data_IF_401436723600
#
_entry.id   IF_401436723600
#
_cell.length_a   1.000
_cell.length_b   1.000
_cell.length_c   1.000
_cell.angle_alpha   90.00
_cell.angle_beta   90.00
_cell.angle_gamma   90.00
#
_symmetry.space_group_name_H-M   'P 1'
#
loop_
_entity.id
_entity.type
_entity.pdbx_description
1 polymer ?
#
# COMPACT_ATOMS: atom_id res chain seq x y z
N UNK A 1 -46.88 -11.21 -36.78
CA UNK A 1 -46.81 -10.71 -38.08
C UNK A 1 -47.42 -9.07 -37.41
N UNK A 2 -47.93 -8.90 -36.32
CA UNK A 2 -48.45 -7.38 -35.61
C UNK A 2 -47.56 -6.77 -35.25
N UNK A 3 -46.39 -7.11 -34.68
CA UNK A 3 -44.93 -6.31 -34.14
C UNK A 3 -44.54 -5.56 -35.38
N UNK A 4 -43.93 -5.82 -36.97
CA UNK A 4 -43.34 -5.35 -37.66
C UNK A 4 -44.37 -4.27 -38.38
N UNK A 5 -45.83 -4.17 -38.32
CA UNK A 5 -46.57 -3.29 -38.40
C UNK A 5 -46.65 -1.42 -37.83
N UNK A 6 -46.36 -2.42 -36.19
CA UNK A 6 -46.32 -1.19 -35.56
C UNK A 6 -45.13 -0.05 -35.35
N UNK A 7 -43.63 -1.22 -35.94
CA UNK A 7 -42.51 -0.40 -36.09
C UNK A 7 -42.38 0.52 -37.97
N UNK A 8 -43.29 -0.09 -38.23
CA UNK A 8 -43.28 1.07 -39.67
C UNK A 8 -44.69 2.08 -39.51
N UNK A 9 -45.36 2.10 -38.90
CA UNK A 9 -46.55 3.16 -38.54
C UNK A 9 -45.57 4.43 -37.64
N UNK A 10 -44.84 4.10 -36.97
CA UNK A 10 -43.94 4.64 -35.55
C UNK A 10 -42.90 5.85 -36.60
N UNK A 11 -42.22 4.84 -37.69
CA UNK A 11 -41.44 5.67 -38.64
C UNK A 11 -41.87 6.65 -39.44
N UNK A 12 -43.03 6.18 -39.93
CA UNK A 12 -43.92 7.35 -41.25
C UNK A 12 -44.31 8.95 -40.20
N UNK A 13 -44.45 8.94 -38.75
CA UNK A 13 -44.96 9.79 -38.32
C UNK A 13 -43.88 10.98 -37.86
N UNK A 14 -42.48 10.38 -37.51
CA UNK A 14 -41.55 11.28 -37.23
C UNK A 14 -40.73 11.97 -38.59
N UNK A 15 -40.97 11.20 -39.88
CA UNK A 15 -40.90 11.83 -41.13
C UNK A 15 -41.63 13.23 -41.82
N UNK A 16 -42.91 13.00 -41.11
CA UNK A 16 -43.79 14.17 -41.77
C UNK A 16 -43.76 15.45 -40.51
N UNK A 17 -42.85 15.54 -39.61
CA UNK A 17 -43.18 16.71 -38.77
C UNK A 17 -41.69 17.39 -39.24
N UNK A 18 -40.56 17.53 -40.12
CA UNK A 18 -40.06 18.82 -40.62
C UNK A 18 -39.98 19.19 -41.99
N UNK A 19 -40.86 19.60 -42.16
CA UNK A 19 -41.17 20.48 -43.49
C UNK A 19 -42.32 21.45 -42.85
N UNK A 20 -42.43 22.36 -41.90
CA UNK A 20 -42.97 23.80 -41.66
C UNK A 20 -41.87 24.22 -40.80
N UNK A 21 -40.88 25.41 -40.85
CA UNK A 21 -40.36 26.31 -40.28
C UNK A 21 -39.95 26.87 -41.20
N UNK A 22 -40.11 28.56 -40.58
CA UNK A 22 -40.38 29.72 -41.11
C UNK A 22 -39.36 30.56 -40.86
N UNK A 23 -38.14 30.92 -41.63
CA UNK A 23 -37.27 32.56 -41.54
C UNK A 23 -37.12 32.67 -40.34
N UNK A 24 -36.30 32.82 -39.28
CA UNK A 24 -36.15 33.67 -38.68
C UNK A 24 -34.08 34.17 -38.43
N UNK A 25 -34.25 35.49 -38.02
CA UNK A 25 -32.77 35.86 -38.08
C UNK A 25 -31.71 34.89 -37.62
N UNK A 26 -30.06 34.50 -38.15
CA UNK A 26 -29.31 33.92 -37.33
C UNK A 26 -28.80 35.26 -36.16
N UNK A 27 -28.98 34.76 -34.89
CA UNK A 27 -28.50 34.95 -33.86
C UNK A 27 -27.17 33.91 -33.71
N UNK A 28 -25.93 34.82 -33.63
CA UNK A 28 -25.07 33.83 -33.40
C UNK A 28 -25.09 34.10 -31.92
N UNK A 29 -25.14 32.67 -31.57
CA UNK A 29 -24.83 32.16 -29.82
C UNK A 29 -23.40 31.41 -30.34
N UNK A 30 -22.43 32.03 -29.10
CA UNK A 30 -21.31 31.18 -29.22
C UNK A 30 -21.27 30.36 -28.62
N UNK A 31 -20.87 29.25 -29.17
CA UNK A 31 -20.65 28.32 -28.75
C UNK A 31 -19.87 28.15 -27.12
N UNK A 32 -20.29 27.91 -26.01
CA UNK A 32 -19.65 27.64 -25.08
C UNK A 32 -19.46 25.81 -25.22
N UNK A 33 -18.15 25.89 -25.26
CA UNK A 33 -17.68 24.58 -24.81
C UNK A 33 -17.33 23.97 -23.58
N UNK A 34 -18.59 23.07 -23.25
CA UNK A 34 -19.12 22.23 -22.10
C UNK A 34 -17.51 21.77 -22.05
N UNK A 35 -16.83 21.75 -21.12
CA UNK A 35 -15.75 21.04 -20.65
C UNK A 35 -16.34 20.12 -19.54
N UNK A 36 -17.04 19.28 -20.23
CA UNK A 36 -17.40 18.03 -18.90
C UNK A 36 -16.08 18.05 -18.40
N UNK A 37 -15.75 18.53 -17.41
CA UNK A 37 -14.68 18.15 -16.15
C UNK A 37 -15.66 16.45 -15.49
N UNK A 38 -14.74 15.95 -15.74
CA UNK A 38 -14.60 14.85 -14.94
C UNK A 38 -14.43 14.61 -13.52
N UNK A 39 -15.23 15.32 -12.59
CA UNK A 39 -15.34 14.94 -11.20
C UNK A 39 -14.94 13.80 -10.98
N UNK A 40 -13.52 13.62 -10.46
CA UNK A 40 -13.19 12.25 -10.42
C UNK A 40 -13.63 12.46 -8.74
N UNK A 41 -15.02 10.93 -8.96
CA UNK A 41 -15.60 11.25 -7.33
C UNK A 41 -14.58 10.68 -5.98
N UNK A 42 -13.72 11.88 -5.29
CA UNK A 42 -12.98 11.34 -4.57
C UNK A 42 -13.83 10.37 -2.89
N UNK A 43 -13.65 9.36 -3.34
CA UNK A 43 -14.37 8.62 -2.25
C UNK A 43 -13.65 9.14 -1.14
N UNK A 44 -15.04 9.94 -0.46
CA UNK A 44 -14.66 10.65 0.92
C UNK A 44 -15.09 9.57 2.06
N UNK A 45 -15.37 8.35 1.85
CA UNK A 45 -15.77 7.92 3.24
C UNK A 45 -14.97 8.19 3.93
N UNK A 46 -15.35 7.97 5.15
CA UNK A 46 -14.53 7.95 6.30
C UNK A 46 -13.65 6.65 6.67
N UNK A 47 -12.85 6.72 6.16
CA UNK A 47 -11.50 5.82 6.52
C UNK A 47 -11.77 5.08 7.83
N UNK A 48 -11.79 4.28 8.29
CA UNK A 48 -11.64 3.30 8.76
C UNK A 48 -10.77 3.63 9.94
N UNK A 49 -11.23 4.17 10.83
CA UNK A 49 -9.34 3.89 12.06
C UNK A 49 -9.18 3.00 12.47
N UNK A 50 -7.94 2.53 12.73
CA UNK A 50 -7.88 1.05 13.87
C UNK A 50 -6.84 1.34 14.99
N UNK A 51 -7.42 1.39 15.94
CA UNK A 51 -5.63 1.58 17.08
C UNK A 51 -5.42 0.62 17.53
N UNK A 52 -3.81 0.34 17.47
CA UNK A 52 -3.12 -0.57 18.57
C UNK A 52 -2.54 0.50 19.33
N UNK A 53 -2.74 -0.56 20.65
CA UNK A 53 -2.30 -0.40 21.94
C UNK A 53 -1.04 -1.24 22.78
N UNK A 54 -1.80 -2.84 22.26
CA UNK A 54 -1.06 -4.13 22.51
C UNK A 54 -0.27 -5.30 21.22
N UNK A 55 0.23 -6.06 21.68
CA UNK A 55 0.87 -6.94 20.85
C UNK A 55 -0.69 -7.88 20.47
N UNK A 56 -1.69 -7.86 21.67
CA UNK A 56 -2.98 -8.86 20.74
C UNK A 56 -4.18 -7.72 19.94
N UNK A 57 -3.50 -6.63 19.88
CA UNK A 57 -4.25 -5.82 18.53
C UNK A 57 -3.95 -6.07 17.24
N UNK A 58 -2.00 -6.02 17.42
CA UNK A 58 -1.66 -6.23 16.34
C UNK A 58 -1.56 -7.62 15.83
N UNK A 59 -1.49 -8.92 16.46
CA UNK A 59 -1.71 -10.13 16.00
C UNK A 59 -3.06 -10.22 15.80
N UNK A 60 -4.57 -9.41 16.04
CA UNK A 60 -5.64 -9.40 15.71
C UNK A 60 -5.67 -8.70 14.39
N UNK A 61 -4.84 -7.44 13.78
CA UNK A 61 -4.55 -6.96 12.88
C UNK A 61 -3.93 -7.69 11.52
N UNK A 62 -2.69 -8.21 11.98
CA UNK A 62 -2.33 -9.41 11.17
C UNK A 62 -3.34 -10.46 10.69
N UNK A 63 -4.15 -11.22 11.39
CA UNK A 63 -5.02 -11.89 10.97
C UNK A 63 -5.75 -11.67 10.18
N UNK A 64 -6.29 -9.84 10.42
CA UNK A 64 -7.53 -9.36 9.33
C UNK A 64 -6.49 -9.24 7.93
N UNK A 65 -5.03 -9.23 8.27
CA UNK A 65 -4.82 -8.15 6.62
C UNK A 65 -4.16 -9.74 6.05
N UNK A 66 -4.66 -11.30 6.06
CA UNK A 66 -4.49 -12.41 5.49
C UNK A 66 -5.40 -11.56 3.96
N UNK A 67 -6.76 -11.10 4.30
CA UNK A 67 -7.39 -10.76 3.25
C UNK A 67 -6.62 -9.46 2.51
N UNK A 68 -6.39 -9.55 1.44
CA UNK A 68 -5.30 -8.64 1.11
C UNK A 68 -5.95 -7.18 1.15
N UNK A 69 -7.48 -7.38 0.63
CA UNK A 69 -8.64 -5.66 0.70
C UNK A 69 -8.46 -5.02 1.77
N UNK A 70 -8.46 -6.01 3.33
CA UNK A 70 -8.59 -5.55 4.59
C UNK A 70 -8.19 -4.46 4.51
N UNK A 71 -6.97 -4.02 4.45
CA UNK A 71 -6.45 -2.53 4.75
C UNK A 71 -6.63 -1.59 4.02
N UNK A 72 -6.90 -1.47 3.16
CA UNK A 72 -6.87 -0.83 1.67
C UNK A 72 -8.25 0.27 2.41
N UNK A 73 -7.57 1.72 2.24
CA UNK A 73 -8.59 2.69 2.50
C UNK A 73 -8.95 3.16 4.27
N UNK A 74 -8.02 1.93 5.16
CA UNK A 74 -8.21 1.88 5.94
C UNK A 74 -6.79 2.68 6.90
N UNK A 75 -6.92 3.68 8.21
CA UNK A 75 -6.14 4.05 8.77
C UNK A 75 -5.70 3.28 10.03
N UNK A 76 -4.64 2.85 10.23
CA UNK A 76 -3.85 2.13 11.61
C UNK A 76 -2.91 3.21 12.29
N UNK A 77 -3.06 2.87 13.37
CA UNK A 77 -2.62 4.40 14.26
C UNK A 77 -1.91 3.46 16.15
N UNK A 78 -0.63 3.48 15.59
CA UNK A 78 -0.21 3.17 17.17
C UNK A 78 -0.59 3.91 18.08
N UNK A 79 -1.15 3.38 19.05
CA UNK A 79 -1.28 4.79 20.48
C UNK A 79 -0.16 4.41 21.24
N UNK A 80 0.68 3.64 21.30
CA UNK A 80 1.45 3.50 22.34
C UNK A 80 2.63 1.92 22.31
N UNK A 81 4.00 2.06 22.28
CA UNK A 81 4.62 1.21 22.21
C UNK A 81 4.09 -0.38 22.14
N UNK A 82 4.84 -1.49 21.89
CA UNK A 82 4.58 -2.94 21.71
C UNK A 82 5.80 -3.81 21.95
N UNK A 83 5.60 -4.37 22.52
CA UNK A 83 6.12 -5.17 22.79
C UNK A 83 5.87 -6.72 22.55
N UNK A 84 6.63 -7.51 21.88
CA UNK A 84 6.63 -8.91 21.13
C UNK A 84 6.83 -9.83 21.59
N UNK A 85 7.82 -9.60 22.59
CA UNK A 85 9.13 -10.50 23.11
C UNK A 85 8.23 -11.78 23.96
N UNK A 86 6.95 -11.67 24.04
CA UNK A 86 6.36 -12.80 24.62
C UNK A 86 5.20 -13.52 23.84
N UNK A 87 5.14 -13.11 22.60
CA UNK A 87 4.08 -13.39 21.70
C UNK A 87 4.75 -13.97 20.46
N UNK A 88 4.21 -15.24 19.97
CA UNK A 88 4.36 -15.43 18.39
C UNK A 88 4.05 -15.06 17.63
N UNK A 89 4.50 -14.09 16.58
CA UNK A 89 4.12 -13.38 15.83
C UNK A 89 4.71 -13.00 14.66
N UNK A 90 4.05 -13.75 13.35
CA UNK A 90 4.48 -13.95 12.37
C UNK A 90 4.34 -13.30 11.24
N UNK A 91 4.58 -11.73 11.60
CA UNK A 91 4.51 -10.71 10.42
C UNK A 91 2.69 -10.23 10.27
N UNK A 92 2.77 -9.11 8.98
CA UNK A 92 1.49 -8.54 8.69
C UNK A 92 1.87 -9.44 6.95
N UNK A 93 0.78 -10.25 6.75
CA UNK A 93 0.68 -10.47 5.65
C UNK A 93 0.82 -9.58 4.11
N UNK A 94 -0.04 -8.93 4.57
CA UNK A 94 -0.36 -7.48 3.18
C UNK A 94 -0.84 -6.63 3.78
N UNK A 95 -0.40 -5.31 3.55
CA UNK A 95 -0.55 -3.96 3.90
C UNK A 95 -0.98 -2.95 2.90
N UNK A 96 -2.55 -2.47 2.86
CA UNK A 96 -2.86 -1.73 1.58
C UNK A 96 -3.14 -0.30 2.00
N UNK A 97 -3.19 0.14 3.33
CA UNK A 97 -3.80 1.03 4.03
C UNK A 97 -2.87 2.32 4.48
N UNK A 98 -3.17 3.23 5.43
CA UNK A 98 -2.02 4.26 5.92
C UNK A 98 -1.95 3.55 7.53
N UNK A 99 -0.38 3.63 7.71
CA UNK A 99 0.09 3.12 9.35
C UNK A 99 0.61 4.62 9.97
N UNK A 100 0.28 4.66 10.64
CA UNK A 100 0.33 6.27 11.43
C UNK A 100 1.09 5.76 12.34
N UNK A 101 2.57 5.47 12.80
CA UNK A 101 3.29 5.17 14.26
C UNK A 101 3.35 5.70 14.87
N UNK A 102 3.60 7.18 14.83
CA UNK A 102 3.23 8.36 15.56
C UNK A 102 4.48 8.31 16.78
N UNK A 103 5.57 8.25 16.29
CA UNK A 103 7.10 8.27 16.60
C UNK A 103 7.21 6.80 17.57
N UNK A 104 6.05 5.64 17.54
CA UNK A 104 6.18 4.53 18.55
C UNK A 104 6.88 3.12 18.24
N UNK A 105 7.18 2.77 19.34
CA UNK A 105 7.80 1.46 18.53
C UNK A 105 7.57 0.17 18.89
N UNK A 106 7.82 -1.03 17.83
CA UNK A 106 7.84 -2.14 18.05
C UNK A 106 9.05 -3.12 18.39
N UNK A 107 8.36 -3.85 19.51
CA UNK A 107 9.98 -3.72 19.78
C UNK A 107 10.10 -5.46 20.31
N UNK A 108 11.05 -6.47 20.12
CA UNK A 108 11.29 -7.83 20.71
C UNK A 108 10.47 -8.48 19.59
N UNK A 109 10.35 -8.00 18.23
CA UNK A 109 10.32 -8.73 17.06
C UNK A 109 10.87 -9.72 16.63
N UNK A 110 10.88 -11.23 16.44
CA UNK A 110 11.45 -12.43 16.15
C UNK A 110 10.72 -13.02 15.36
N UNK A 111 11.54 -13.05 13.92
CA UNK A 111 10.94 -13.86 12.84
C UNK A 111 11.74 -14.76 12.23
N UNK A 112 11.85 -16.39 12.65
CA UNK A 112 12.34 -17.41 12.66
C UNK A 112 11.91 -18.26 11.27
N UNK A 113 10.51 -18.21 11.25
CA UNK A 113 9.79 -19.23 10.40
C UNK A 113 10.11 -19.33 8.71
N UNK A 114 10.00 -20.50 8.18
CA UNK A 114 9.92 -20.52 7.05
C UNK A 114 8.86 -19.59 5.71
N UNK A 115 9.75 -19.02 5.12
CA UNK A 115 9.25 -17.91 4.19
C UNK A 115 10.25 -17.69 3.24
N UNK A 116 9.63 -17.06 1.92
CA UNK A 116 10.61 -16.63 1.25
C UNK A 116 11.18 -14.84 1.32
N UNK A 117 9.58 -14.45 1.58
CA UNK A 117 9.44 -12.94 2.07
C UNK A 117 9.22 -12.38 3.43
N UNK A 118 10.02 -11.93 4.32
CA UNK A 118 9.60 -11.63 5.47
C UNK A 118 10.14 -10.64 5.96
N UNK A 119 9.21 -9.69 7.13
CA UNK A 119 9.46 -8.38 7.48
C UNK A 119 8.47 -8.20 8.15
N UNK A 120 8.07 -6.97 9.33
CA UNK A 120 7.13 -6.52 9.94
C UNK A 120 5.76 -6.87 9.27
N UNK A 121 6.30 -6.09 8.26
CA UNK A 121 5.11 -6.83 6.82
C UNK A 121 5.74 -7.29 5.84
N UNK A 122 4.94 -8.23 5.49
CA UNK A 122 5.69 -9.64 4.06
C UNK A 122 5.58 -8.43 3.15
N UNK A 123 4.38 -8.13 2.31
CA UNK A 123 3.59 -7.28 1.58
C UNK A 123 3.35 -5.52 2.17
N UNK A 124 3.97 -4.69 1.40
CA UNK A 124 3.41 -3.06 1.72
C UNK A 124 2.73 -3.20 0.53
N UNK A 125 1.44 -2.60 -0.35
CA UNK A 125 0.82 -3.01 -1.57
C UNK A 125 1.18 -1.51 -2.07
N UNK A 126 0.98 -1.60 -3.01
CA UNK A 126 0.89 -0.22 -3.94
C UNK A 126 0.21 0.73 -3.66
N UNK A 127 -0.09 2.03 -3.35
CA UNK A 127 -0.25 3.05 -2.45
C UNK A 127 -0.64 3.09 -0.94
N UNK A 128 -0.11 2.05 -0.85
CA UNK A 128 -0.05 2.07 0.80
C UNK A 128 0.99 3.41 1.38
N UNK A 129 1.03 3.82 2.50
CA UNK A 129 1.72 4.71 3.08
C UNK A 129 2.58 3.69 5.15
N UNK A 130 3.48 3.67 5.42
CA UNK A 130 3.95 3.27 6.39
C UNK A 130 4.93 4.30 6.74
N UNK A 131 4.48 4.86 8.26
CA UNK A 131 5.24 5.65 8.48
C UNK A 131 5.86 6.19 10.17
N UNK A 132 6.68 6.91 10.67
CA UNK A 132 6.93 7.38 11.67
C UNK A 132 7.02 6.39 12.82
N UNK A 133 7.35 5.25 12.67
CA UNK A 133 7.59 4.40 13.62
C UNK A 133 9.45 3.77 13.98
N UNK A 134 9.72 3.29 14.97
CA UNK A 134 10.79 2.28 14.69
C UNK A 134 10.56 0.89 15.12
N UNK A 135 10.89 0.06 14.55
CA UNK A 135 10.73 -1.75 14.78
C UNK A 135 12.28 -1.99 15.39
N UNK A 136 12.03 -2.92 16.56
CA UNK A 136 13.66 -3.48 16.86
C UNK A 136 13.29 -4.89 16.90
N UNK A 137 14.08 -6.18 16.76
CA UNK A 137 14.23 -7.22 16.56
C UNK A 137 15.06 -7.77 15.78
N UNK A 138 15.24 -8.84 15.57
CA UNK A 138 15.55 -10.41 14.66
C UNK A 138 14.71 -11.07 13.30
N UNK A 139 14.96 -10.52 12.06
CA UNK A 139 14.35 -11.35 11.61
C UNK A 139 15.41 -12.31 10.75
N UNK A 140 15.24 -13.54 10.91
CA UNK A 140 16.30 -14.61 10.75
C UNK A 140 15.51 -15.82 10.26
N UNK A 141 14.71 -15.49 8.90
CA UNK A 141 13.71 -17.09 8.75
C UNK A 141 14.51 -18.29 8.04
N UNK A 142 13.90 -19.01 8.00
CA UNK A 142 14.48 -20.59 7.76
C UNK A 142 14.13 -20.66 6.27
N UNK A 143 14.60 -21.56 5.71
CA UNK A 143 14.32 -21.95 4.39
C UNK A 143 14.53 -21.20 3.30
N UNK A 144 13.91 -20.80 2.18
CA UNK A 144 13.98 -19.99 1.23
C UNK A 144 13.89 -18.65 1.91
N UNK A 145 15.21 -17.56 1.57
CA UNK A 145 15.55 -16.68 2.41
C UNK A 145 15.30 -15.51 1.05
N UNK A 146 14.40 -15.31 0.50
CA UNK A 146 14.45 -14.36 -0.99
C UNK A 146 14.82 -12.90 -0.54
N UNK A 147 13.44 -12.68 0.29
CA UNK A 147 12.87 -11.07 0.38
C UNK A 147 12.87 -10.44 1.51
N UNK A 148 13.95 -10.21 2.42
CA UNK A 148 14.34 -9.95 3.78
C UNK A 148 14.78 -8.68 4.53
N UNK A 149 13.50 -8.18 4.87
CA UNK A 149 13.68 -6.88 5.38
C UNK A 149 13.05 -6.62 6.86
N UNK A 150 13.67 -5.49 7.25
CA UNK A 150 13.25 -4.97 8.91
C UNK A 150 11.66 -4.61 9.14
N UNK A 151 11.89 -3.61 8.41
CA UNK A 151 10.03 -2.85 7.88
C UNK A 151 9.20 -3.99 6.95
N UNK A 152 9.77 -4.01 5.50
CA UNK A 152 9.30 -4.79 4.17
C UNK A 152 9.95 -5.62 4.10
N UNK A 153 9.71 -6.76 3.69
CA UNK A 153 9.99 -7.90 2.92
C UNK A 153 9.81 -7.44 1.78
N UNK A 154 8.82 -7.09 0.71
CA UNK A 154 8.84 -6.08 -0.69
C UNK A 154 7.79 -5.12 0.20
N UNK A 155 8.37 -3.83 -0.82
CA UNK A 155 7.39 -2.83 -0.98
C UNK A 155 7.29 -2.42 -2.18
N UNK A 156 6.63 -1.87 -2.03
CA UNK A 156 5.60 -1.29 -3.73
C UNK A 156 4.74 0.07 -2.57
N UNK A 157 5.09 0.41 -1.74
CA UNK A 157 4.12 1.35 -1.44
C UNK A 157 5.00 2.64 -1.03
N UNK A 158 4.78 3.43 0.12
CA UNK A 158 5.54 3.90 0.34
C UNK A 158 5.94 3.92 2.19
N UNK A 159 7.25 4.08 2.76
CA UNK A 159 7.88 4.05 3.42
C UNK A 159 8.75 4.97 3.92
N UNK A 160 8.36 5.75 4.99
CA UNK A 160 8.67 7.14 5.19
C UNK A 160 9.77 7.15 6.88
N UNK A 161 10.15 7.78 6.68
CA UNK A 161 10.99 7.93 8.54
C UNK A 161 10.54 7.25 9.53
N UNK A 162 10.90 5.71 8.85
CA UNK A 162 11.00 4.37 9.50
C UNK A 162 12.35 4.11 9.74
N UNK A 163 12.58 3.55 11.19
CA UNK A 163 13.60 3.02 11.81
C UNK A 163 13.72 1.52 11.99
N UNK A 164 14.67 1.04 11.64
CA UNK A 164 14.91 -0.62 11.94
C UNK A 164 16.09 -0.86 13.19
N UNK A 165 16.02 -1.16 13.77
CA UNK A 165 17.60 -1.70 14.67
C UNK A 165 17.01 -2.87 14.81
N UNK A 166 18.20 -3.81 14.96
CA UNK A 166 18.95 -5.12 14.78
C UNK A 166 19.54 -5.49 13.97
N UNK A 167 18.75 -7.11 13.78
CA UNK A 167 19.24 -8.27 12.91
C UNK A 167 18.43 -8.49 11.77
N UNK A 168 18.59 -8.44 10.16
CA UNK A 168 18.37 -9.10 9.12
C UNK A 168 19.03 -10.08 8.50
N UNK A 169 18.41 -11.10 8.75
CA UNK A 169 19.66 -12.16 7.86
C UNK A 169 18.80 -12.99 6.79
N UNK A 170 19.21 -13.56 5.76
CA UNK A 170 18.66 -14.21 4.68
C UNK A 170 19.65 -14.55 3.49
N UNK A 171 19.21 -15.13 2.47
CA UNK A 171 19.68 -15.56 1.43
C UNK A 171 20.13 -15.00 0.50
N UNK A 172 18.71 -14.01 -0.32
CA UNK A 172 19.22 -12.69 -1.52
C UNK A 172 18.35 -11.91 -1.40
N UNK A 173 18.40 -10.92 -1.43
CA UNK A 173 17.62 -9.29 -1.58
C UNK A 173 17.39 -9.23 0.10
N UNK A 174 18.45 -8.65 0.79
CA UNK A 174 18.66 -8.37 2.17
C UNK A 174 19.16 -7.18 2.77
N UNK A 175 17.71 -6.43 2.99
CA UNK A 175 17.80 -4.81 3.63
C UNK A 175 16.92 -4.30 4.80
N UNK A 176 17.81 -3.84 5.56
CA UNK A 176 17.36 -3.18 6.87
C UNK A 176 16.09 -2.79 7.06
N UNK A 177 15.76 -2.08 5.96
CA UNK A 177 13.81 -1.51 5.84
C UNK A 177 13.60 -2.53 4.80
N UNK A 178 14.09 -2.62 3.53
CA UNK A 178 13.03 -3.93 2.65
C UNK A 178 14.08 -4.96 1.97
N UNK A 179 13.48 -5.94 1.96
CA UNK A 179 14.29 -6.89 0.91
C UNK A 179 14.25 -6.48 -0.22
N UNK A 180 13.43 -6.16 -0.73
CA UNK A 180 12.97 -5.71 -2.47
C UNK A 180 11.99 -4.21 -2.23
N UNK A 181 11.98 -3.16 -3.08
CA UNK A 181 11.78 -2.19 -3.69
C UNK A 181 11.81 -1.86 -4.47
N UNK A 182 9.79 -2.41 -5.09
CA UNK A 182 9.90 -2.53 -6.63
C UNK A 182 9.31 -1.13 -7.28
N UNK A 183 9.39 -0.96 -8.34
CA UNK A 183 9.27 0.28 -9.29
C UNK A 183 8.23 1.30 -8.56
N UNK A 184 7.15 0.50 -8.00
CA UNK A 184 6.04 1.42 -7.32
C UNK A 184 6.60 1.92 -6.23
N UNK A 185 7.62 1.15 -5.34
CA UNK A 185 8.28 1.54 -3.96
C UNK A 185 9.05 2.89 -3.85
N UNK A 186 8.51 3.26 -2.83
CA UNK A 186 9.15 4.95 -2.08
C UNK A 186 9.69 4.47 -0.58
N UNK A 187 11.15 4.63 -0.51
CA UNK A 187 11.89 4.50 0.68
C UNK A 187 12.52 5.90 0.77
N UNK A 188 11.67 7.01 2.02
CA UNK A 188 12.47 8.36 2.42
C UNK A 188 12.74 8.19 3.91
N UNK A 189 13.73 8.78 4.09
CA UNK A 189 14.13 9.41 5.52
C UNK A 189 13.89 8.24 6.39
N UNK A 190 14.47 6.94 6.12
CA UNK A 190 14.53 5.87 6.67
C UNK A 190 16.33 5.64 7.34
N UNK A 191 15.66 5.12 8.60
CA UNK A 191 16.78 4.91 9.25
C UNK A 191 17.19 3.26 9.95
N UNK A 192 18.96 2.47 9.39
CA UNK A 192 18.92 1.38 10.07
C UNK A 192 20.32 1.49 11.23
N UNK A 193 20.07 0.89 11.75
CA UNK A 193 21.27 0.32 13.10
C UNK A 193 21.38 -1.17 13.32
N UNK A 194 22.24 -1.65 13.75
CA UNK A 194 22.54 -3.13 13.99
C UNK A 194 23.04 -4.17 12.94
N UNK A 195 22.76 -4.85 12.56
CA UNK A 195 23.37 -5.78 11.35
C UNK A 195 22.55 -6.42 10.35
N UNK A 196 22.57 -6.39 9.22
CA UNK A 196 22.35 -6.78 7.98
C UNK A 196 22.77 -7.49 7.34
N UNK A 197 23.01 -9.28 6.73
CA UNK A 197 23.67 -10.11 6.41
C UNK A 197 23.15 -10.39 5.48
N UNK A 198 23.42 -11.64 4.61
CA UNK A 198 23.46 -12.49 3.81
C UNK A 198 24.37 -13.18 2.14
N UNK A 199 24.14 -13.34 1.37
CA UNK A 199 24.77 -14.29 0.20
C UNK A 199 24.61 -13.05 -0.74
N UNK A 200 23.50 -12.76 -1.18
CA UNK A 200 23.48 -11.88 -2.83
C UNK A 200 22.55 -10.78 -2.24
N UNK A 201 22.44 -9.51 -2.77
CA UNK A 201 22.13 -8.26 -3.08
C UNK A 201 21.53 -7.84 -1.54
N UNK A 202 22.85 -7.13 -0.63
CA UNK A 202 22.95 -7.30 0.72
C UNK A 202 23.31 -5.67 0.91
N UNK A 203 22.11 -5.00 1.00
CA UNK A 203 22.12 -3.77 1.22
C UNK A 203 21.67 -2.93 2.52
N UNK A 204 22.28 -2.36 3.19
CA UNK A 204 21.97 -1.80 4.60
C UNK A 204 20.68 -1.15 5.07
N UNK A 205 20.41 -0.78 3.59
CA UNK A 205 18.56 -0.23 3.56
C UNK A 205 17.82 -1.11 2.99
N UNK A 206 17.94 -1.37 1.50
CA UNK A 206 17.12 -2.35 0.57
C UNK A 206 18.23 -3.53 -0.07
N UNK A 207 18.15 -4.16 -0.02
CA UNK A 207 18.59 -5.54 -1.01
C UNK A 207 18.51 -5.48 -2.64
N UNK A 208 17.41 -5.38 -2.79
CA UNK A 208 16.76 -4.85 -4.51
C UNK A 208 15.98 -3.53 -4.59
N UNK A 209 16.95 -2.65 -5.40
CA UNK A 209 15.87 -1.24 -5.32
C UNK A 209 15.55 -1.14 -6.88
N UNK A 210 14.64 -1.47 -6.93
CA UNK A 210 13.65 -0.37 -8.76
C UNK A 210 12.89 0.30 -8.57
N UNK A 211 13.10 1.15 -7.43
CA UNK A 211 11.83 2.14 -7.26
C UNK A 211 13.15 3.29 -6.48
N UNK A 212 12.13 4.17 -5.32
CA UNK A 212 12.76 5.17 -5.05
C UNK A 212 13.17 5.27 -3.77
N UNK A 213 14.81 5.24 -3.26
CA UNK A 213 15.02 5.40 -1.92
C UNK A 213 15.98 6.78 -1.36
N UNK A 214 15.96 7.17 -0.82
CA UNK A 214 16.05 8.37 -0.57
C UNK A 214 16.03 9.50 0.75
N UNK A 215 17.40 9.60 0.97
CA UNK A 215 17.43 10.49 2.09
C UNK A 215 17.40 9.56 3.33
N UNK A 216 17.58 8.04 3.31
CA UNK A 216 18.06 7.02 4.58
C UNK A 216 19.52 7.07 4.87
N UNK A 217 19.79 6.69 6.18
CA UNK A 217 20.89 6.39 6.80
C UNK A 217 21.20 5.02 7.24
N UNK A 218 22.55 4.59 6.92
CA UNK A 218 22.84 2.81 7.78
C UNK A 218 23.88 3.19 8.50
N UNK A 219 23.77 2.64 9.65
CA UNK A 219 24.54 2.07 10.56
C UNK A 219 24.83 0.82 11.11
N UNK A 220 24.34 -0.39 9.82
CA UNK A 220 24.45 -1.34 10.22
C UNK A 220 26.13 -2.49 10.21
#
# INVERSE_FOLDING_TARGET
NTAKRTLEKLLSVCICLCMLGAMLPAQVFAEEADTAQTETVQDTAPKDTVYLSSADDLIQLAKNCRLDSWSQNRTVVLQADIDLSSVDFNGIPSFGGTWEGQNHAITGLSLSQDGSVQGLFRYVQQGALVRDMTVKGRIKPGGTRASVGGIAGSNAGTIENCAFDGVVSGTSQIGGIAGVNTVKGSINGCAVSGTVYGSHFVGGVVGQNDGVAANCTNAA
#
